data_IF_162186131250
#
_entry.id   IF_162186131250
#
_cell.length_a   1.000
_cell.length_b   1.000
_cell.length_c   1.000
_cell.angle_alpha   90.00
_cell.angle_beta   90.00
_cell.angle_gamma   90.00
#
_symmetry.space_group_name_H-M   'P 1'
#
loop_
_entity.id
_entity.type
_entity.pdbx_description
1 polymer ?
#
# COMPACT_ATOMS: atom_id res chain seq x y z
N UNK A 1 -16.93 -10.41 -12.50
CA UNK A 1 -16.37 -9.29 -12.83
C UNK A 1 -15.17 -8.78 -11.68
N UNK A 2 -13.72 -9.26 -11.75
CA UNK A 2 -12.75 -9.60 -10.67
C UNK A 2 -11.55 -8.37 -11.40
N UNK A 3 -12.02 -7.01 -11.66
CA UNK A 3 -10.96 -5.96 -11.58
C UNK A 3 -10.06 -5.38 -10.96
N UNK A 4 -9.92 -6.36 -9.94
CA UNK A 4 -8.46 -5.91 -8.75
C UNK A 4 -8.41 -7.66 -8.84
N UNK A 5 -6.79 -7.78 -9.16
CA UNK A 5 -5.99 -8.86 -9.08
C UNK A 5 -5.43 -8.60 -7.57
N UNK A 6 -5.84 -9.70 -6.78
CA UNK A 6 -5.74 -9.63 -5.42
C UNK A 6 -5.14 -10.98 -4.91
N UNK A 7 -4.55 -11.79 -6.02
CA UNK A 7 -3.23 -12.23 -5.76
C UNK A 7 -2.15 -11.79 -6.47
N UNK A 8 -0.84 -11.41 -6.31
CA UNK A 8 0.15 -10.82 -6.51
C UNK A 8 1.23 -11.67 -6.25
N UNK A 9 2.17 -11.83 -7.04
CA UNK A 9 3.55 -12.73 -7.41
C UNK A 9 4.25 -11.47 -6.98
N UNK A 10 5.10 -11.91 -5.88
CA UNK A 10 6.77 -10.68 -5.59
C UNK A 10 7.34 -10.00 -6.53
N UNK A 11 7.26 -11.09 -7.81
CA UNK A 11 8.34 -9.73 -9.11
C UNK A 11 7.03 -8.99 -9.69
N UNK A 12 5.47 -9.55 -9.57
CA UNK A 12 4.91 -8.29 -10.19
C UNK A 12 4.04 -7.70 -9.13
N UNK A 13 4.56 -7.95 -7.90
CA UNK A 13 3.88 -6.44 -7.25
C UNK A 13 5.21 -5.72 -6.87
N UNK A 14 6.36 -6.03 -7.03
CA UNK A 14 7.77 -4.72 -7.08
C UNK A 14 7.49 -3.94 -8.63
N UNK A 15 6.68 -4.37 -9.55
CA UNK A 15 6.32 -3.97 -11.00
C UNK A 15 4.95 -2.20 -10.38
N UNK A 16 5.43 -1.69 -11.26
CA UNK A 16 4.05 -0.50 -11.07
C UNK A 16 3.41 -1.00 -12.26
N UNK A 17 2.06 -0.76 -11.44
CA UNK A 17 0.89 -1.76 -12.40
C UNK A 17 -0.45 -0.51 -12.19
N UNK A 18 -1.20 -0.67 -13.26
CA UNK A 18 -2.21 0.63 -13.96
C UNK A 18 -3.03 0.84 -12.18
N UNK A 19 -3.00 -0.04 -11.31
CA UNK A 19 -3.47 0.19 -9.99
C UNK A 19 -2.98 1.01 -9.35
N UNK A 20 -0.92 0.84 -9.49
CA UNK A 20 -0.92 2.35 -8.51
C UNK A 20 -0.62 3.71 -9.05
N UNK A 21 -1.09 3.57 -10.67
CA UNK A 21 -1.13 4.94 -11.42
C UNK A 21 -2.88 5.90 -11.08
N UNK A 22 -3.56 4.37 -11.04
CA UNK A 22 -5.02 4.84 -10.54
C UNK A 22 -4.96 5.45 -9.00
N UNK A 23 -4.42 5.29 -8.09
CA UNK A 23 -3.84 5.61 -6.56
C UNK A 23 -2.94 6.62 -6.72
N UNK A 24 -2.20 7.15 -7.62
CA UNK A 24 -1.50 8.21 -7.62
C UNK A 24 -2.54 9.69 -8.04
N UNK A 25 -3.11 8.82 -9.02
CA UNK A 25 -4.00 10.61 -9.40
C UNK A 25 -5.05 10.53 -8.13
N UNK A 26 -5.52 9.28 -7.65
CA UNK A 26 -6.74 9.52 -6.82
C UNK A 26 -6.38 10.14 -5.53
N UNK A 27 -4.82 9.73 -5.27
CA UNK A 27 -4.64 10.11 -3.93
C UNK A 27 -4.82 11.78 -3.79
N UNK A 28 -4.30 13.06 -4.93
CA UNK A 28 -4.40 14.50 -4.58
C UNK A 28 -5.84 14.69 -4.85
N UNK A 29 -6.56 13.67 -5.55
CA UNK A 29 -8.05 14.30 -5.51
C UNK A 29 -8.65 13.94 -4.05
N UNK A 30 -8.20 12.79 -3.90
CA UNK A 30 -8.90 12.30 -2.33
C UNK A 30 -8.50 13.98 -1.11
N UNK A 31 -7.04 13.89 -1.00
CA UNK A 31 -6.64 15.29 0.00
C UNK A 31 -7.32 16.96 -0.62
N UNK A 32 -8.36 17.18 -1.84
CA UNK A 32 -8.23 17.87 -2.31
C UNK A 32 -10.21 18.00 -1.68
N UNK A 33 -10.55 16.26 -1.97
CA UNK A 33 -11.90 16.78 -1.50
C UNK A 33 -12.16 16.72 0.20
N UNK A 34 -11.13 15.61 0.64
CA UNK A 34 -11.13 16.36 2.06
C UNK A 34 -10.85 17.73 2.92
N UNK A 35 -9.86 18.20 1.93
CA UNK A 35 -9.66 19.66 2.61
C UNK A 35 -10.60 20.66 2.32
N UNK A 36 -11.33 20.64 0.84
CA UNK A 36 -12.48 21.08 0.94
C UNK A 36 -13.66 20.83 1.81
N UNK A 37 -14.16 19.63 1.48
CA UNK A 37 -15.05 18.70 2.33
C UNK A 37 -15.24 19.56 3.60
N UNK A 38 -14.04 19.50 4.48
CA UNK A 38 -13.67 19.65 5.53
C UNK A 38 -13.95 21.03 6.25
N UNK A 39 -13.37 22.11 5.58
CA UNK A 39 -13.75 23.30 5.16
C UNK A 39 -15.00 23.95 5.46
N UNK A 40 -15.90 23.21 3.78
CA UNK A 40 -17.08 23.39 3.61
C UNK A 40 -18.08 22.56 5.25
N UNK A 41 -18.07 22.34 5.03
CA UNK A 41 -18.97 21.25 6.63
C UNK A 41 -18.57 21.95 8.33
N UNK A 42 -17.45 22.76 8.29
CA UNK A 42 -17.50 23.89 9.15
C UNK A 42 -17.83 24.89 8.79
N UNK A 43 -18.77 25.23 7.80
CA UNK A 43 -19.26 26.22 7.23
C UNK A 43 -20.92 25.87 7.59
N UNK A 44 -20.90 24.74 7.81
CA UNK A 44 -22.67 23.66 8.10
C UNK A 44 -22.92 24.10 6.21
N UNK A 45 -22.08 24.00 5.67
CA UNK A 45 -23.12 24.00 4.37
C UNK A 45 -23.15 22.14 3.90
N UNK A 46 -24.32 21.98 3.28
CA UNK A 46 -24.70 20.51 3.13
C UNK A 46 -23.65 19.80 2.00
N UNK A 47 -23.39 20.47 0.86
CA UNK A 47 -22.08 20.24 -0.27
C UNK A 47 -21.08 20.13 0.45
N UNK A 48 -20.42 20.19 1.72
CA UNK A 48 -19.41 20.45 2.67
C UNK A 48 -19.19 18.60 3.15
N UNK A 49 -20.34 18.37 3.54
CA UNK A 49 -20.54 16.62 4.21
C UNK A 49 -20.40 15.53 2.76
N UNK A 50 -20.89 16.20 1.83
CA UNK A 50 -21.20 15.24 0.61
C UNK A 50 -19.68 15.14 -0.15
N UNK A 51 -18.79 16.14 0.19
CA UNK A 51 -17.99 16.35 -1.14
C UNK A 51 -16.51 15.36 0.68
N UNK A 52 -17.05 16.05 1.72
CA UNK A 52 -15.99 14.69 2.64
C UNK A 52 -16.60 13.19 2.94
N UNK A 53 -17.47 13.09 2.48
CA UNK A 53 -18.33 11.31 2.44
C UNK A 53 -17.21 10.80 0.71
N UNK A 54 -16.93 11.79 0.09
CA UNK A 54 -16.38 11.30 -1.15
C UNK A 54 -15.37 11.48 -1.12
N UNK A 55 -14.41 12.08 -0.56
CA UNK A 55 -13.51 12.25 -0.09
C UNK A 55 -12.46 10.88 1.48
N UNK A 56 -13.37 10.57 2.05
CA UNK A 56 -13.58 9.13 2.76
C UNK A 56 -13.88 7.51 1.87
N UNK A 57 -14.76 7.91 1.17
CA UNK A 57 -14.68 6.63 0.12
C UNK A 57 -13.46 6.41 -0.98
N UNK A 58 -12.66 7.34 -1.69
CA UNK A 58 -11.53 7.82 -1.83
C UNK A 58 -10.30 6.87 -0.96
N UNK A 59 -10.53 7.42 0.27
CA UNK A 59 -9.84 7.09 0.93
C UNK A 59 -9.41 5.63 1.19
N UNK A 60 -10.94 5.31 1.00
CA UNK A 60 -11.24 3.59 1.67
C UNK A 60 -10.51 2.82 0.53
N UNK A 61 -11.33 3.33 -0.86
CA UNK A 61 -11.11 2.45 -2.26
C UNK A 61 -9.69 2.59 -2.01
N UNK A 62 -8.41 3.61 -2.08
CA UNK A 62 -7.47 3.38 -2.27
C UNK A 62 -6.68 2.63 -1.43
N UNK A 63 -7.41 2.37 -0.02
CA UNK A 63 -6.66 1.37 0.95
C UNK A 63 -6.85 0.07 0.08
N UNK A 64 -8.25 -0.72 0.12
CA UNK A 64 -8.58 -1.84 -0.31
C UNK A 64 -7.41 -2.19 -1.82
N UNK A 65 -7.65 -1.20 -2.81
CA UNK A 65 -6.41 -1.04 -3.97
C UNK A 65 -5.11 -1.83 -3.49
N UNK A 66 -4.80 -1.06 -2.57
CA UNK A 66 -2.77 -1.03 -2.23
C UNK A 66 -2.74 -2.25 -1.01
N UNK A 67 -3.19 -2.62 0.08
CA UNK A 67 -3.35 -3.52 0.67
C UNK A 67 -2.73 -4.91 0.78
N UNK A 68 -3.44 -5.71 -0.21
CA UNK A 68 -3.05 -6.72 -0.80
C UNK A 68 -1.52 -6.73 -1.47
N UNK A 69 -1.24 -5.74 -2.51
CA UNK A 69 0.13 -5.40 -2.73
C UNK A 69 1.16 -5.74 -2.06
N UNK A 70 0.88 -4.56 -0.65
CA UNK A 70 1.92 -4.32 0.17
C UNK A 70 1.88 -5.33 1.03
N UNK A 71 1.16 -6.35 1.08
CA UNK A 71 1.03 -7.98 2.51
C UNK A 71 1.91 -9.23 1.44
N UNK A 72 1.44 -9.21 0.22
CA UNK A 72 2.53 -10.13 -0.62
C UNK A 72 3.89 -9.06 -0.72
N UNK A 73 4.25 -8.08 -1.11
CA UNK A 73 5.63 -8.00 -1.11
C UNK A 73 6.30 -7.79 0.48
N UNK A 74 5.67 -7.64 1.64
CA UNK A 74 6.25 -7.91 2.83
C UNK A 74 6.60 -9.24 3.06
N UNK A 75 5.55 -10.18 3.16
CA UNK A 75 5.88 -11.55 3.27
C UNK A 75 7.54 -11.98 2.12
N UNK A 76 7.64 -11.17 0.86
CA UNK A 76 8.44 -12.05 0.27
C UNK A 76 9.61 -11.35 0.75
N UNK A 77 10.07 -10.46 1.29
CA UNK A 77 11.01 -9.45 1.86
C UNK A 77 11.21 -10.41 3.11
N UNK A 78 10.35 -10.59 4.07
CA UNK A 78 10.43 -11.25 5.36
C UNK A 78 11.29 -13.10 5.30
N UNK A 79 10.49 -13.88 3.82
CA UNK A 79 11.09 -15.13 3.42
C UNK A 79 12.62 -14.61 3.11
N UNK A 80 13.17 -13.48 2.22
CA UNK A 80 14.61 -13.24 1.36
C UNK A 80 15.17 -12.80 3.23
N UNK A 81 14.79 -11.87 3.88
CA UNK A 81 15.41 -11.37 5.17
C UNK A 81 15.97 -12.97 6.33
N UNK A 82 14.78 -13.65 6.39
CA UNK A 82 15.23 -15.15 7.24
C UNK A 82 16.35 -16.39 6.41
N UNK A 83 16.12 -16.14 4.81
CA UNK A 83 17.56 -17.11 4.18
C UNK A 83 18.79 -16.21 4.38
N UNK A 84 18.72 -14.94 3.74
CA UNK A 84 19.94 -14.45 4.29
C UNK A 84 20.30 -14.31 5.73
N UNK A 85 19.73 -14.31 6.55
CA UNK A 85 20.13 -14.53 8.34
C UNK A 85 20.84 -16.00 8.10
N UNK A 86 19.76 -17.20 7.81
CA UNK A 86 20.39 -18.33 8.30
C UNK A 86 21.88 -18.54 7.39
N UNK A 87 22.06 -18.01 6.32
CA UNK A 87 23.30 -17.95 5.22
C UNK A 87 24.54 -17.14 6.36
N UNK A 88 24.10 -16.17 6.80
CA UNK A 88 25.49 -15.25 7.79
C UNK A 88 25.69 -16.09 8.50
N UNK A 89 24.58 -16.78 9.54
CA UNK A 89 24.80 -17.48 10.97
C UNK A 89 25.78 -19.19 10.35
N UNK A 90 25.55 -19.50 9.06
CA UNK A 90 26.78 -20.57 8.25
C UNK A 90 27.73 -20.40 8.38
N UNK A 91 27.96 -18.96 7.69
CA UNK A 91 29.37 -18.58 7.52
C UNK A 91 30.31 -17.84 8.81
N UNK A 92 29.33 -17.82 9.89
CA UNK A 92 29.94 -16.92 11.18
C UNK A 92 30.58 -18.25 11.54
N UNK A 93 29.24 -19.62 12.00
CA UNK A 93 29.55 -20.91 12.45
C UNK A 93 31.00 -21.43 11.64
N UNK A 94 30.87 -21.25 10.35
CA UNK A 94 32.19 -22.00 9.49
C UNK A 94 33.40 -21.11 10.18
N UNK A 95 33.21 -19.98 10.28
CA UNK A 95 34.75 -19.04 11.19
C UNK A 95 34.98 -19.41 11.93
N UNK A 96 34.29 -19.69 13.03
CA UNK A 96 34.40 -19.81 14.31
C UNK A 96 35.00 -21.17 14.03
N UNK A 97 34.81 -22.36 13.84
CA UNK A 97 35.27 -23.75 13.70
C UNK A 97 36.48 -23.94 13.49
N UNK A 98 36.83 -22.88 11.94
CA UNK A 98 38.62 -23.20 11.44
C UNK A 98 39.39 -21.79 11.53
N UNK A 99 39.02 -21.28 12.93
CA UNK A 99 39.95 -20.09 12.90
C UNK A 99 40.23 -20.63 14.75
#
# INVERSE_FOLDING_TARGET
MSFIKRQWTAAEADEWKKEDWITIIISPLAYIFLTIGTGLSFLLLPIGFIALAVGIILIVLMHWIIDPKLKTISSDYEKKQKAYLEELENKTRWEENHG
#
